data_IF_261538779688
#
_entry.id   IF_261538779688
#
_cell.length_a   1.000
_cell.length_b   1.000
_cell.length_c   1.000
_cell.angle_alpha   90.00
_cell.angle_beta   90.00
_cell.angle_gamma   90.00
#
_symmetry.space_group_name_H-M   'P 1'
#
loop_
_entity.id
_entity.type
_entity.pdbx_description
1 polymer ?
#
# COMPACT_ATOMS: atom_id res chain seq x y z
N UNK A 1 32.09 0.33 3.56
CA UNK A 1 30.65 -0.02 3.57
C UNK A 1 30.46 -1.44 3.20
N UNK A 2 30.91 -2.47 4.11
CA UNK A 2 30.67 -3.65 3.42
C UNK A 2 32.14 -4.13 2.50
N UNK A 3 31.64 -5.55 2.01
CA UNK A 3 32.62 -6.00 0.97
C UNK A 3 32.91 -5.32 -0.54
N UNK A 4 33.92 -4.75 -1.05
CA UNK A 4 34.08 -4.37 -2.06
C UNK A 4 33.42 -5.21 -2.99
N UNK A 5 32.52 -4.23 -4.04
CA UNK A 5 31.52 -5.21 -5.12
C UNK A 5 30.61 -5.37 -4.72
N UNK A 6 29.99 -5.40 -3.35
CA UNK A 6 28.76 -5.68 -3.19
C UNK A 6 27.66 -4.47 -2.64
N UNK A 7 28.02 -3.58 -2.44
CA UNK A 7 27.53 -1.99 -2.06
C UNK A 7 26.37 -2.07 -3.25
N UNK A 8 25.63 -2.35 -4.08
CA UNK A 8 24.81 -2.99 -4.55
C UNK A 8 23.65 -3.82 -3.97
N UNK A 9 24.04 -4.94 -3.60
CA UNK A 9 23.16 -6.00 -2.93
C UNK A 9 22.62 -5.52 -1.42
N UNK A 10 23.96 -4.68 -0.74
CA UNK A 10 23.79 -4.38 0.56
C UNK A 10 22.74 -2.95 0.30
N UNK A 11 22.99 -2.47 -0.69
CA UNK A 11 21.71 -1.32 -0.58
C UNK A 11 20.04 -1.97 -0.87
N UNK A 12 20.14 -3.15 -1.83
CA UNK A 12 18.51 -3.40 -2.02
C UNK A 12 17.79 -4.42 -1.08
N UNK A 13 19.19 -4.96 0.18
CA UNK A 13 18.64 -5.60 0.89
C UNK A 13 18.04 -4.65 1.82
N UNK A 14 18.46 -3.32 2.45
CA UNK A 14 17.71 -2.43 2.80
C UNK A 14 16.64 -1.57 2.49
N UNK A 15 16.79 -1.68 1.08
CA UNK A 15 14.99 -1.60 0.50
C UNK A 15 14.14 -2.20 0.94
N UNK A 16 14.45 -3.46 1.25
CA UNK A 16 13.47 -4.48 1.87
C UNK A 16 12.55 -3.63 3.18
N UNK A 17 13.00 -3.08 3.95
CA UNK A 17 12.61 -2.65 5.09
C UNK A 17 11.97 -1.59 4.69
N UNK A 18 12.50 -0.46 4.41
CA UNK A 18 12.13 0.67 3.40
C UNK A 18 11.08 0.27 2.90
N UNK A 19 10.69 -0.02 1.89
CA UNK A 19 9.19 -0.96 0.94
C UNK A 19 8.37 -1.33 2.40
N UNK A 20 8.39 -2.20 3.51
CA UNK A 20 7.96 -2.59 4.06
C UNK A 20 6.95 -1.26 5.29
N UNK A 21 8.02 -0.28 5.57
CA UNK A 21 7.51 0.94 6.03
C UNK A 21 7.40 1.94 5.23
N UNK A 22 7.21 1.76 4.40
CA UNK A 22 6.28 2.87 2.85
C UNK A 22 4.83 2.16 2.90
N UNK A 23 4.55 0.93 2.41
CA UNK A 23 3.56 0.07 2.45
C UNK A 23 2.68 0.48 3.55
N UNK A 24 2.97 -0.16 4.81
CA UNK A 24 2.95 0.44 6.12
C UNK A 24 2.25 2.04 6.37
N UNK A 25 2.49 2.57 6.09
CA UNK A 25 2.45 4.37 5.79
C UNK A 25 1.12 4.53 4.59
N UNK A 26 1.49 4.01 3.51
CA UNK A 26 0.25 3.70 2.95
C UNK A 26 -1.01 2.79 3.22
N UNK A 27 -1.12 2.11 3.57
CA UNK A 27 -2.04 1.08 4.57
C UNK A 27 -3.00 2.64 5.55
N UNK A 28 -2.22 2.66 6.55
CA UNK A 28 -3.00 4.18 7.48
C UNK A 28 -2.93 4.74 6.89
N UNK A 29 -2.81 5.79 5.69
CA UNK A 29 -3.40 6.52 4.96
C UNK A 29 -4.57 5.98 4.53
N UNK A 30 -4.61 5.01 3.74
CA UNK A 30 -5.96 4.55 2.79
C UNK A 30 -6.98 4.14 4.49
N UNK A 31 -6.67 3.79 5.47
CA UNK A 31 -7.68 3.69 6.81
C UNK A 31 -7.98 4.97 7.04
N UNK A 32 -7.37 5.54 7.51
CA UNK A 32 -7.90 7.08 7.78
C UNK A 32 -8.49 7.69 6.65
N UNK A 33 -8.48 7.71 5.25
CA UNK A 33 -9.81 8.19 4.06
C UNK A 33 -10.66 7.24 3.81
N UNK A 34 -10.76 5.86 4.29
CA UNK A 34 -12.18 5.33 4.47
C UNK A 34 -12.53 5.93 5.84
N UNK A 35 -12.18 6.19 7.23
CA UNK A 35 -12.78 6.79 8.56
C UNK A 35 -13.34 8.28 7.79
N UNK A 36 -12.58 8.71 7.18
CA UNK A 36 -13.28 10.23 6.95
C UNK A 36 -15.02 10.07 6.38
N UNK A 37 -14.48 9.26 4.77
CA UNK A 37 -15.53 8.97 4.09
C UNK A 37 -16.83 8.46 4.98
N UNK A 38 -16.65 7.58 5.75
CA UNK A 38 -17.92 6.87 6.57
C UNK A 38 -18.12 7.81 7.55
N UNK A 39 -17.17 8.32 8.35
CA UNK A 39 -18.24 9.71 8.58
C UNK A 39 -18.87 11.05 8.52
N UNK A 40 -18.06 10.85 7.06
CA UNK A 40 -19.02 11.82 6.15
C UNK A 40 -20.74 11.33 5.88
N UNK A 41 -20.24 10.28 5.51
CA UNK A 41 -21.69 9.03 5.16
C UNK A 41 -22.53 9.12 6.01
N UNK A 42 -22.46 9.22 7.16
CA UNK A 42 -23.39 8.67 8.68
C UNK A 42 -23.42 10.44 8.45
N UNK A 43 -23.27 10.94 8.32
CA UNK A 43 -23.69 12.52 8.97
C UNK A 43 -24.68 13.36 7.57
N UNK A 44 -23.75 13.52 6.38
CA UNK A 44 -24.88 14.16 5.35
C UNK A 44 -26.08 13.14 4.66
N UNK A 45 -26.71 13.68 4.98
CA UNK A 45 -28.09 13.23 4.44
C UNK A 45 -28.29 13.61 2.87
N UNK A 46 -29.05 13.02 1.95
CA UNK A 46 -29.32 13.28 0.54
C UNK A 46 -30.67 12.65 0.47
N UNK A 47 -32.21 12.90 -0.12
CA UNK A 47 -32.85 12.34 -0.35
C UNK A 47 -33.86 11.74 0.86
N UNK A 48 -33.43 12.64 2.03
CA UNK A 48 -34.25 12.01 3.17
C UNK A 48 -33.65 10.99 4.21
N UNK A 49 -32.11 11.11 3.67
CA UNK A 49 -31.47 9.61 4.76
C UNK A 49 -30.25 10.13 4.67
N UNK A 50 -29.15 9.90 5.33
CA UNK A 50 -27.72 9.47 5.48
C UNK A 50 -27.01 8.74 4.26
N UNK A 51 -25.85 9.19 3.39
CA UNK A 51 -25.18 9.01 2.73
C UNK A 51 -25.13 7.40 2.55
N UNK A 52 -24.55 7.13 4.04
CA UNK A 52 -24.21 5.33 4.13
C UNK A 52 -25.67 4.43 3.79
N UNK A 53 -26.76 4.68 3.99
CA UNK A 53 -27.75 4.00 3.36
C UNK A 53 -27.58 3.52 2.06
N UNK A 54 -27.29 4.44 1.45
CA UNK A 54 -26.85 3.88 -0.05
C UNK A 54 -25.92 3.30 -0.58
N UNK A 55 -26.24 1.90 -1.47
CA UNK A 55 -25.35 0.73 -1.34
C UNK A 55 -24.18 1.34 -2.52
N UNK A 56 -24.68 2.12 -3.66
CA UNK A 56 -23.69 2.71 -4.36
C UNK A 56 -21.95 3.49 -2.89
N UNK A 57 -22.30 3.89 -2.29
CA UNK A 57 -21.28 4.08 -1.16
C UNK A 57 -20.91 3.55 -0.13
N UNK A 58 -21.97 2.70 0.69
CA UNK A 58 -21.57 1.25 1.23
C UNK A 58 -20.90 0.28 0.58
N UNK A 59 -21.14 -0.08 -0.10
CA UNK A 59 -20.73 -0.81 -0.87
C UNK A 59 -18.68 -0.84 -1.47
N UNK A 60 -18.66 0.23 -2.37
CA UNK A 60 -17.28 0.88 -2.20
C UNK A 60 -16.55 0.80 -0.97
N UNK A 61 -17.08 1.15 0.04
CA UNK A 61 -16.19 1.78 1.89
C UNK A 61 -16.31 -0.02 2.25
N UNK A 62 -16.84 -0.65 1.48
CA UNK A 62 -17.11 -2.35 1.84
C UNK A 62 -15.70 -2.94 1.07
N UNK A 63 -15.83 -2.99 0.13
CA UNK A 63 -14.70 -3.53 -1.23
C UNK A 63 -13.00 -2.61 -0.44
N UNK A 64 -13.16 -1.54 -0.78
CA UNK A 64 -12.02 -0.99 -0.15
C UNK A 64 -11.41 -1.62 1.17
N UNK A 65 -12.49 -1.62 2.60
CA UNK A 65 -11.91 -2.07 3.65
C UNK A 65 -11.40 -3.28 3.87
N UNK A 66 -11.98 -4.57 2.92
CA UNK A 66 -11.64 -5.75 2.72
C UNK A 66 -9.89 -6.22 2.13
N UNK A 67 -10.02 -5.11 1.04
CA UNK A 67 -8.47 -4.96 0.47
C UNK A 67 -7.35 -4.45 1.13
N UNK A 68 -8.14 -3.66 2.32
CA UNK A 68 -6.78 -3.13 3.09
C UNK A 68 -6.68 -3.72 4.32
N UNK A 69 -7.42 -5.02 4.87
CA UNK A 69 -7.54 -5.89 5.63
C UNK A 69 -6.39 -6.74 5.13
N UNK A 70 -7.12 -7.85 4.28
CA UNK A 70 -6.47 -8.60 3.54
C UNK A 70 -4.67 -7.99 3.19
N UNK A 71 -4.63 -6.80 2.92
CA UNK A 71 -3.15 -6.59 2.69
C UNK A 71 -2.36 -6.47 4.07
N UNK A 72 -2.63 -5.59 4.88
CA UNK A 72 -2.38 -5.61 6.41
C UNK A 72 -1.85 -7.05 6.72
N UNK A 73 -2.64 -8.15 6.52
CA UNK A 73 -2.36 -9.12 6.88
C UNK A 73 -1.03 -9.90 6.03
N UNK A 74 -0.88 -9.58 4.83
CA UNK A 74 0.24 -9.96 4.01
C UNK A 74 1.45 -8.95 4.71
N UNK A 75 1.34 -7.68 4.95
CA UNK A 75 2.27 -6.89 5.06
C UNK A 75 3.05 -7.11 6.46
N UNK A 76 2.00 -7.77 7.59
CA UNK A 76 2.53 -8.45 8.93
C UNK A 76 3.09 -9.44 8.83
N UNK A 77 2.91 -10.18 7.59
CA UNK A 77 3.56 -11.36 6.95
C UNK A 77 4.87 -11.46 6.84
N UNK A 78 4.89 -10.02 5.80
CA UNK A 78 6.55 -9.85 5.15
C UNK A 78 7.07 -8.87 5.94
N UNK A 79 6.67 -8.33 7.03
CA UNK A 79 7.37 -7.83 8.43
C UNK A 79 8.14 -8.68 9.56
N UNK A 80 7.35 -9.64 9.23
CA UNK A 80 7.60 -11.10 10.60
C UNK A 80 8.68 -11.87 9.80
N UNK A 81 8.72 -11.61 8.65
CA UNK A 81 9.58 -12.33 7.58
C UNK A 81 11.01 -11.77 7.82
N UNK A 82 10.87 -10.40 7.51
CA UNK A 82 11.74 -9.39 8.00
C UNK A 82 12.88 -9.61 9.06
N UNK A 83 11.87 -9.72 10.01
CA UNK A 83 12.23 -9.87 11.75
C UNK A 83 12.84 -11.21 12.18
N UNK A 84 12.32 -12.15 11.48
CA UNK A 84 13.00 -13.57 11.28
C UNK A 84 14.41 -13.91 10.85
N UNK A 85 14.53 -13.37 9.89
CA UNK A 85 15.69 -13.16 8.83
C UNK A 85 16.80 -12.54 9.69
N UNK A 86 16.81 -11.43 10.22
CA UNK A 86 17.31 -10.82 10.86
C UNK A 86 18.08 -11.51 12.30
N UNK A 87 17.06 -11.89 12.72
CA UNK A 87 16.88 -12.34 14.38
C UNK A 87 17.36 -14.22 14.55
N UNK A 88 17.31 -14.82 13.44
CA UNK A 88 17.08 -16.17 13.48
C UNK A 88 17.97 -16.90 11.89
N UNK A 89 19.09 -16.81 11.68
CA UNK A 89 19.86 -17.05 10.69
C UNK A 89 19.26 -18.38 10.05
N UNK A 90 19.41 -18.38 8.69
CA UNK A 90 18.42 -19.39 8.14
C UNK A 90 17.14 -19.69 8.40
N UNK A 91 16.48 -18.76 8.94
CA UNK A 91 15.46 -19.04 9.12
C UNK A 91 14.28 -19.06 7.68
N UNK A 92 14.85 -17.72 6.79
CA UNK A 92 14.47 -17.60 5.67
C UNK A 92 15.90 -16.67 4.79
N UNK A 93 15.09 -16.90 3.40
CA UNK A 93 16.12 -16.19 2.24
C UNK A 93 15.79 -14.99 1.55
N UNK A 94 16.37 -13.89 1.07
CA UNK A 94 15.97 -13.38 0.34
C UNK A 94 14.76 -13.58 -0.87
N UNK A 95 15.12 -14.24 -1.54
CA UNK A 95 14.18 -15.34 -2.38
C UNK A 95 12.90 -15.14 -1.96
N UNK A 96 12.72 -15.63 -1.04
CA UNK A 96 11.25 -16.13 0.00
C UNK A 96 10.71 -14.36 0.09
N UNK A 97 11.48 -14.09 0.92
CA UNK A 97 10.84 -12.93 1.10
C UNK A 97 10.38 -11.70 0.36
N UNK A 98 11.49 -11.50 -0.45
CA UNK A 98 11.06 -10.23 -1.78
C UNK A 98 9.73 -9.73 -2.63
N UNK A 99 9.51 -11.47 -2.96
CA UNK A 99 7.99 -11.50 -3.46
C UNK A 99 6.82 -10.55 -2.71
N UNK A 100 6.86 -11.05 -1.44
CA UNK A 100 6.40 -10.34 -0.29
C UNK A 100 6.20 -9.07 -0.30
N UNK A 101 7.26 -8.63 -0.28
CA UNK A 101 7.37 -7.56 -0.03
C UNK A 101 7.15 -6.62 -0.87
N UNK A 102 7.56 -7.20 -2.45
CA UNK A 102 7.03 -6.51 -3.77
C UNK A 102 5.88 -6.27 -3.59
N UNK A 103 5.07 -7.56 -3.47
CA UNK A 103 3.36 -7.43 -3.59
C UNK A 103 2.62 -6.12 -2.51
N UNK A 104 3.54 -6.07 -1.32
CA UNK A 104 3.05 -4.94 -0.53
C UNK A 104 3.15 -3.55 -1.05
N UNK A 105 4.80 -3.54 -1.17
CA UNK A 105 5.08 -1.90 -1.80
C UNK A 105 4.35 -2.00 -3.30
N UNK A 106 3.73 -2.56 -4.06
CA UNK A 106 3.01 -2.64 -5.41
C UNK A 106 1.86 -1.98 -4.92
N UNK A 107 1.04 -2.78 -4.43
CA UNK A 107 -0.09 -2.56 -3.97
C UNK A 107 -1.10 -1.61 -2.65
N UNK A 108 -0.15 -1.27 -1.63
CA UNK A 108 -0.49 -0.33 -1.01
C UNK A 108 -0.54 0.94 -1.48
N UNK A 109 0.57 1.48 -2.05
CA UNK A 109 -0.04 2.89 -2.69
C UNK A 109 -1.02 3.25 -3.26
N UNK A 110 -1.54 2.18 -4.38
CA UNK A 110 -2.50 1.97 -5.38
C UNK A 110 -3.96 2.06 -4.09
N UNK A 111 -3.90 1.38 -3.39
CA UNK A 111 -5.32 1.10 -2.33
C UNK A 111 -5.43 2.15 -1.91
N UNK A 112 -4.09 2.87 -1.41
CA UNK A 112 -4.42 4.25 -0.48
C UNK A 112 -5.00 5.40 -1.60
N UNK A 113 -4.01 5.16 -2.70
CA UNK A 113 -4.26 6.94 -4.07
C UNK A 113 -5.89 5.99 -4.47
N UNK A 114 -6.63 4.65 -4.66
CA UNK A 114 -7.96 4.52 -4.63
C UNK A 114 -8.71 4.97 -3.21
N UNK A 115 -8.11 4.63 -1.64
CA UNK A 115 -9.08 5.01 -0.60
C UNK A 115 -9.16 6.57 -0.86
N UNK A 116 -8.14 7.24 -1.00
CA UNK A 116 -8.56 8.79 -0.86
C UNK A 116 -9.41 9.33 -1.84
N UNK A 117 -9.47 9.04 -3.69
CA UNK A 117 -10.33 9.40 -4.79
C UNK A 117 -11.68 8.92 -4.14
N UNK A 118 -12.03 7.60 -3.39
CA UNK A 118 -13.13 7.51 -3.18
C UNK A 118 -13.79 7.98 -1.85
N UNK A 119 -13.13 8.47 -1.27
CA UNK A 119 -13.37 9.57 -0.05
C UNK A 119 -13.27 10.81 -0.59
N UNK A 120 -12.29 11.26 -1.12
CA UNK A 120 -13.30 12.49 -2.06
C UNK A 120 -14.37 12.71 -2.77
N UNK A 121 -14.81 11.54 -3.56
CA UNK A 121 -16.15 11.51 -4.42
C UNK A 121 -17.34 11.34 -3.39
N UNK A 122 -16.91 10.77 -2.09
CA UNK A 122 -18.05 10.77 -1.37
C UNK A 122 -18.15 11.76 -0.42
N UNK A 123 -17.21 12.43 -0.09
CA UNK A 123 -16.77 14.12 0.70
C UNK A 123 -17.37 15.51 -0.46
N UNK A 124 -17.44 14.66 -1.68
CA UNK A 124 -18.03 15.66 -2.84
C UNK A 124 -16.84 17.01 -2.21
N UNK A 125 -17.44 18.46 -2.81
CA UNK A 125 -16.70 19.43 -2.83
C UNK A 125 -15.76 19.36 -2.21
N UNK A 126 -16.19 19.49 -0.41
CA UNK A 126 -15.35 19.30 0.62
C UNK A 126 -13.82 18.79 0.44
N UNK A 127 -14.27 17.39 0.69
CA UNK A 127 -13.28 16.26 0.03
C UNK A 127 -11.81 16.85 -1.16
N UNK A 128 -12.03 18.06 -1.58
CA UNK A 128 -11.48 18.53 -2.83
C UNK A 128 -10.99 19.84 -2.29
N UNK A 129 -10.81 20.19 -1.11
CA UNK A 129 -10.42 21.27 -0.80
C UNK A 129 -9.51 21.19 -0.26
N UNK A 130 -8.73 22.54 0.29
CA UNK A 130 -7.49 22.46 1.45
C UNK A 130 -7.96 22.45 2.98
N UNK A 131 -9.15 22.31 3.42
CA UNK A 131 -9.67 22.41 4.44
C UNK A 131 -9.94 20.45 4.60
N UNK A 132 -9.41 19.68 3.68
CA UNK A 132 -9.91 18.63 3.97
C UNK A 132 -8.53 17.72 3.81
N UNK A 133 -8.03 16.64 4.61
CA UNK A 133 -6.71 16.33 4.39
C UNK A 133 -6.67 14.94 2.98
N UNK A 134 -7.96 15.22 2.66
CA UNK A 134 -8.27 13.96 1.60
C UNK A 134 -7.26 14.29 0.00
N UNK A 135 -6.99 15.62 -0.10
CA UNK A 135 -6.51 16.20 -1.51
C UNK A 135 -5.06 15.75 -1.12
N UNK A 136 -4.33 15.65 -0.14
CA UNK A 136 -2.59 16.03 0.51
C UNK A 136 -2.56 14.36 0.38
N UNK A 137 -3.31 13.60 0.81
CA UNK A 137 -3.69 11.96 0.92
C UNK A 137 -3.59 11.58 -0.27
N UNK A 138 -3.65 11.82 -0.94
CA UNK A 138 -4.41 11.35 -2.41
C UNK A 138 -2.86 12.30 -2.94
N UNK A 139 -2.38 13.20 -3.36
CA UNK A 139 -1.48 13.61 -3.54
C UNK A 139 0.07 12.72 -3.29
N UNK A 140 -0.03 13.02 -1.40
CA UNK A 140 1.07 11.83 -1.21
C UNK A 140 0.79 10.20 -1.50
N UNK A 141 0.03 9.83 -1.69
CA UNK A 141 -0.04 8.47 -2.02
C UNK A 141 0.42 8.25 -3.33
N UNK A 142 -0.11 9.13 -4.48
CA UNK A 142 0.53 8.79 -5.49
C UNK A 142 2.25 9.16 -5.79
N UNK A 143 2.93 9.75 -5.25
CA UNK A 143 4.45 10.16 -5.19
C UNK A 143 4.82 8.54 -4.57
N UNK A 144 3.96 7.80 -4.06
CA UNK A 144 4.40 6.24 -3.40
C UNK A 144 4.19 5.04 -4.34
N UNK A 145 2.86 5.67 -5.59
CA UNK A 145 3.39 4.63 -6.68
C UNK A 145 4.25 5.43 -7.91
N UNK A 146 4.79 6.25 -7.81
CA UNK A 146 5.79 6.45 -9.04
C UNK A 146 7.06 6.33 -8.63
N UNK A 147 7.51 6.34 -6.93
CA UNK A 147 8.45 6.35 -6.92
C UNK A 147 8.94 5.81 -5.05
N UNK A 148 9.73 5.95 -4.84
CA UNK A 148 10.02 5.09 -3.38
C UNK A 148 10.81 4.21 -3.19
N UNK A 149 11.46 3.97 -2.97
CA UNK A 149 12.27 2.27 -3.02
C UNK A 149 11.95 1.39 -4.02
N UNK A 150 11.89 2.28 -5.25
CA UNK A 150 11.32 1.33 -6.13
C UNK A 150 9.75 1.91 -6.94
N UNK A 151 9.71 2.03 -8.54
CA UNK A 151 8.18 1.83 -9.16
C UNK A 151 7.35 1.12 -8.90
N UNK A 152 6.47 1.02 -9.22
CA UNK A 152 5.42 -0.08 -9.30
C UNK A 152 5.67 -0.98 -10.25
N UNK A 153 6.11 -1.22 -11.39
CA UNK A 153 7.10 -2.37 -12.40
C UNK A 153 8.05 -2.74 -11.74
N UNK A 154 8.91 -1.87 -11.02
CA UNK A 154 10.47 -2.72 -10.32
C UNK A 154 9.32 -4.15 -9.78
N UNK A 155 8.37 -3.56 -8.87
CA UNK A 155 7.88 -4.55 -7.97
C UNK A 155 7.45 -5.89 -8.90
N UNK A 156 6.69 -5.26 -9.88
CA UNK A 156 6.16 -6.47 -10.68
C UNK A 156 7.08 -7.53 -11.00
N UNK A 157 8.44 -6.72 -11.87
CA UNK A 157 9.35 -7.80 -12.14
C UNK A 157 9.56 -8.62 -10.62
N UNK A 158 10.20 -8.02 -9.87
CA UNK A 158 10.28 -9.30 -8.94
C UNK A 158 9.15 -10.07 -8.80
N UNK A 159 8.03 -9.83 -8.78
CA UNK A 159 6.88 -10.76 -8.25
C UNK A 159 7.01 -12.28 -10.01
N UNK A 160 7.47 -11.12 -10.97
CA UNK A 160 7.20 -11.77 -12.20
C UNK A 160 8.64 -13.37 -12.33
N UNK A 161 9.44 -13.17 -11.67
CA UNK A 161 10.66 -13.91 -11.31
C UNK A 161 10.93 -15.29 -10.57
N UNK A 162 9.57 -14.07 -9.36
CA UNK A 162 9.34 -15.47 -8.53
C UNK A 162 8.39 -16.66 -9.00
N UNK A 163 7.38 -16.25 -9.97
CA UNK A 163 6.10 -16.93 -10.73
C UNK A 163 7.28 -17.79 -11.83
N UNK A 164 7.90 -17.20 -12.65
CA UNK A 164 8.93 -17.65 -13.89
C UNK A 164 9.80 -18.20 -13.97
N UNK A 165 10.81 -18.29 -12.81
CA UNK A 165 11.95 -18.19 -12.64
C UNK A 165 12.86 -16.92 -13.18
N UNK A 166 14.10 -16.29 -13.03
CA UNK A 166 14.92 -15.36 -13.60
C UNK A 166 14.89 -15.27 -15.02
N UNK A 167 15.33 -16.44 -15.68
CA UNK A 167 15.73 -17.06 -16.93
C UNK A 167 14.91 -16.62 -17.53
N UNK A 168 13.43 -16.30 -17.40
CA UNK A 168 12.11 -16.22 -18.28
C UNK A 168 11.70 -14.70 -17.92
N UNK A 169 12.48 -14.10 -17.03
CA UNK A 169 11.91 -12.58 -17.33
C UNK A 169 13.16 -11.38 -17.69
N UNK A 170 12.84 -10.63 -18.66
CA UNK A 170 14.21 -9.83 -18.96
C UNK A 170 14.23 -8.44 -17.40
N UNK A 171 15.44 -7.79 -17.88
CA UNK A 171 15.83 -7.00 -17.24
C UNK A 171 15.10 -5.66 -16.77
#
# INVERSE_FOLDING_TARGET
>A
LGTEGKGFYACMEGFNVARVVVAAACLGGAEKCIEIAADYAKQRKAFGRPLSKFQGISFDLADLYTQLDLLKLQLARGAWMIDKYYSEPGSFTQKQINPIIAQCKWLAPQLAVESAKRAIMICGAFGYTKDSPLEMAMRGAMSYVAGAEGAANIMKIIISRDIFGNEFVDK
#
